data_IF_527085382641
#
_entry.id   IF_527085382641
#
_cell.length_a   1.000
_cell.length_b   1.000
_cell.length_c   1.000
_cell.angle_alpha   90.00
_cell.angle_beta   90.00
_cell.angle_gamma   90.00
#
_symmetry.space_group_name_H-M   'P 1'
#
loop_
_entity.id
_entity.type
_entity.pdbx_description
1 polymer ?
#
# COMPACT_ATOMS: atom_id res chain seq x y z
N UNK A 1 -58.54 55.22 20.43
CA UNK A 1 -57.87 53.80 21.22
C UNK A 1 -57.31 53.34 19.67
N UNK A 2 -55.97 53.47 19.54
CA UNK A 2 -55.47 52.96 18.26
C UNK A 2 -54.46 51.62 18.49
N UNK A 3 -55.26 50.46 18.55
CA UNK A 3 -54.07 48.93 19.42
C UNK A 3 -52.89 48.83 17.79
N UNK A 4 -51.89 49.46 18.14
CA UNK A 4 -50.59 48.79 17.53
C UNK A 4 -50.21 47.47 17.51
N UNK A 5 -50.32 46.00 16.72
CA UNK A 5 -50.05 44.99 17.10
C UNK A 5 -48.17 45.07 16.28
N UNK A 6 -47.28 44.63 17.44
CA UNK A 6 -46.22 44.20 16.66
C UNK A 6 -45.87 43.00 16.35
N UNK A 7 -45.47 42.73 15.10
CA UNK A 7 -45.31 41.68 14.63
C UNK A 7 -44.23 40.57 14.99
N UNK A 8 -43.27 40.12 15.45
CA UNK A 8 -42.15 39.60 15.89
C UNK A 8 -41.97 38.62 14.79
N UNK A 9 -41.18 39.10 14.02
CA UNK A 9 -40.48 38.34 12.37
C UNK A 9 -39.44 37.63 13.43
N UNK A 10 -39.63 36.25 13.43
CA UNK A 10 -38.43 34.68 14.33
C UNK A 10 -37.91 34.41 12.53
N UNK A 11 -36.24 35.34 12.92
CA UNK A 11 -35.40 34.82 11.30
C UNK A 11 -34.57 33.52 11.90
N UNK A 12 -35.40 32.62 11.48
CA UNK A 12 -34.88 30.78 11.37
C UNK A 12 -33.34 31.34 10.92
N UNK A 13 -32.44 30.92 11.68
CA UNK A 13 -31.09 30.61 11.24
C UNK A 13 -30.62 29.51 10.89
N UNK A 14 -30.87 28.80 9.62
CA UNK A 14 -30.72 27.02 9.27
C UNK A 14 -29.17 27.07 9.01
N UNK A 15 -28.83 26.52 10.12
CA UNK A 15 -27.50 26.04 10.10
C UNK A 15 -27.38 24.67 9.33
N UNK A 16 -26.98 25.51 7.83
CA UNK A 16 -26.81 24.17 6.67
C UNK A 16 -25.43 23.58 7.59
N UNK A 17 -25.32 22.49 8.06
CA UNK A 17 -24.53 21.48 8.62
C UNK A 17 -23.55 21.30 7.19
N UNK A 18 -22.40 22.30 6.70
CA UNK A 18 -21.26 21.04 5.64
C UNK A 18 -21.16 19.50 6.01
N UNK A 19 -21.87 18.77 5.89
CA UNK A 19 -21.18 17.19 5.62
C UNK A 19 -20.12 17.25 4.62
N UNK A 20 -18.83 17.40 5.15
CA UNK A 20 -17.20 17.07 4.52
C UNK A 20 -17.63 15.70 4.49
N UNK A 21 -17.47 15.52 3.12
CA UNK A 21 -17.47 14.36 2.22
C UNK A 21 -16.35 13.80 2.59
N UNK A 22 -16.27 13.35 3.41
CA UNK A 22 -14.91 12.44 3.75
C UNK A 22 -14.32 11.69 2.28
N UNK A 23 -12.80 12.28 2.42
CA UNK A 23 -12.47 11.32 0.96
C UNK A 23 -11.98 9.96 1.59
N UNK A 24 -12.55 9.43 0.85
CA UNK A 24 -12.43 8.15 1.10
C UNK A 24 -11.51 7.05 0.64
N UNK A 25 -10.36 8.06 -0.27
CA UNK A 25 -9.15 7.42 -0.34
C UNK A 25 -8.06 7.96 0.02
N UNK A 26 -6.98 7.11 0.41
CA UNK A 26 -6.29 7.18 1.01
C UNK A 26 -4.85 7.91 0.27
N UNK A 27 -4.18 8.46 0.46
CA UNK A 27 -3.01 9.13 -0.05
C UNK A 27 -1.93 9.56 0.65
N UNK A 28 -0.72 9.37 0.04
CA UNK A 28 0.48 9.28 0.73
C UNK A 28 1.82 8.53 0.03
N UNK A 29 1.48 8.09 -0.33
CA UNK A 29 2.81 7.33 -1.41
C UNK A 29 3.67 8.25 -2.66
N UNK A 30 5.03 8.72 -2.47
CA UNK A 30 5.53 8.44 -3.94
C UNK A 30 5.35 7.82 -4.46
N UNK A 31 4.77 6.66 -5.03
CA UNK A 31 5.36 5.56 -5.74
C UNK A 31 4.35 4.80 -6.19
N UNK A 32 4.05 4.05 -6.52
CA UNK A 32 2.90 2.86 -7.05
C UNK A 32 2.64 2.23 -5.74
N UNK A 33 1.48 1.88 -5.41
CA UNK A 33 1.13 1.27 -3.68
C UNK A 33 1.16 -0.09 -4.55
N UNK A 34 2.17 -1.20 -4.00
CA UNK A 34 2.63 -2.59 -4.32
C UNK A 34 1.56 -3.84 -3.24
N UNK A 35 1.81 -3.31 -2.45
CA UNK A 35 0.86 -3.94 -0.97
C UNK A 35 0.21 -3.50 -0.53
N UNK A 36 -0.90 -4.37 0.02
CA UNK A 36 -1.77 -3.99 1.31
C UNK A 36 -2.19 -5.04 2.48
N UNK A 37 -2.34 -4.84 3.30
CA UNK A 37 -3.12 -5.81 4.37
C UNK A 37 -4.08 -5.20 5.12
N UNK A 38 -4.89 -5.88 5.98
CA UNK A 38 -5.77 -5.12 6.68
C UNK A 38 -5.59 -5.84 8.12
N UNK A 39 -5.73 -4.94 9.40
CA UNK A 39 -5.70 -5.64 10.76
C UNK A 39 -6.72 -6.41 10.77
N UNK A 40 -6.72 -7.27 11.58
CA UNK A 40 -7.14 -8.38 12.30
C UNK A 40 -8.75 -7.93 12.76
N UNK A 41 -9.07 -6.24 13.61
CA UNK A 41 -10.14 -5.40 13.71
C UNK A 41 -10.72 -4.86 12.42
N UNK A 42 -10.15 -4.55 11.47
CA UNK A 42 -10.53 -3.85 10.72
C UNK A 42 -10.15 -2.08 10.64
N UNK A 43 -9.46 -1.82 11.61
CA UNK A 43 -9.87 -0.36 11.77
C UNK A 43 -8.12 0.09 11.25
N UNK A 44 -7.39 -0.76 11.37
CA UNK A 44 -6.09 -0.07 10.20
C UNK A 44 -5.71 -0.64 8.69
N UNK A 45 -5.05 -0.40 8.14
CA UNK A 45 -4.41 -0.38 6.90
C UNK A 45 -2.68 -0.41 7.28
N UNK A 46 -2.17 -1.70 6.42
CA UNK A 46 -1.03 -0.89 6.00
C UNK A 46 -0.46 -1.23 4.50
N UNK A 47 0.13 -0.48 4.19
CA UNK A 47 0.90 -0.75 2.51
C UNK A 47 2.24 -0.44 2.59
N UNK A 48 2.77 -1.02 1.13
CA UNK A 48 4.25 -1.22 0.98
C UNK A 48 3.48 -0.35 -0.48
N UNK A 49 5.09 0.42 -0.93
CA UNK A 49 4.94 0.71 -1.74
C UNK A 49 6.62 0.83 -3.23
N UNK A 50 6.87 1.03 -4.20
CA UNK A 50 7.55 1.55 -5.30
C UNK A 50 8.55 2.75 -4.51
N UNK A 51 8.37 3.64 -3.60
CA UNK A 51 8.69 5.07 -2.90
C UNK A 51 9.50 4.49 -1.89
N UNK A 52 9.93 2.74 -1.88
CA UNK A 52 10.44 2.45 -0.49
C UNK A 52 9.99 2.62 0.63
N UNK A 53 8.38 2.75 1.13
CA UNK A 53 7.90 3.05 2.06
C UNK A 53 7.18 2.23 2.36
N UNK A 54 6.59 2.17 3.76
CA UNK A 54 5.30 1.37 4.16
C UNK A 54 4.52 2.13 4.87
N UNK A 55 3.07 2.66 4.71
CA UNK A 55 2.53 3.19 5.92
C UNK A 55 1.20 2.68 6.58
N UNK A 56 0.87 3.23 7.39
CA UNK A 56 -0.13 2.33 8.48
C UNK A 56 -1.04 3.69 8.11
N UNK A 57 -1.93 3.13 8.14
CA UNK A 57 -3.54 4.07 8.05
C UNK A 57 -4.02 3.73 8.65
N UNK A 58 -5.11 4.82 9.51
CA UNK A 58 -6.30 4.96 10.22
C UNK A 58 -7.47 4.85 9.19
N UNK A 59 -7.82 3.83 8.89
CA UNK A 59 -9.28 3.58 8.46
C UNK A 59 -10.44 4.41 8.88
N UNK A 60 -10.55 4.47 9.95
CA UNK A 60 -11.92 5.55 10.00
C UNK A 60 -11.31 7.17 10.01
N UNK A 61 -10.46 7.83 10.20
CA UNK A 61 -9.94 9.07 10.28
C UNK A 61 -9.49 9.27 8.26
N UNK A 62 -9.43 8.20 7.99
CA UNK A 62 -9.04 8.22 6.57
C UNK A 62 -7.25 9.03 6.28
N UNK A 63 -6.62 8.22 7.14
CA UNK A 63 -4.89 9.66 7.12
C UNK A 63 -4.15 8.61 7.73
N UNK A 64 -2.71 8.45 6.98
CA UNK A 64 -1.44 8.02 7.85
C UNK A 64 -1.04 8.48 9.06
N UNK A 65 -0.76 7.35 9.52
CA UNK A 65 -0.64 7.52 11.24
C UNK A 65 0.51 7.12 11.43
N UNK A 66 1.30 6.38 10.53
CA UNK A 66 3.17 6.11 10.46
C UNK A 66 3.79 5.81 9.39
N UNK A 67 4.88 6.54 8.86
CA UNK A 67 5.45 5.88 7.90
C UNK A 67 6.56 5.05 8.11
N UNK A 68 6.57 4.00 7.81
CA UNK A 68 7.65 3.09 8.06
C UNK A 68 9.11 3.02 6.66
N UNK A 69 10.55 3.57 7.53
CA UNK A 69 10.94 3.45 6.59
C UNK A 69 12.33 2.31 6.99
N UNK A 70 12.84 1.41 6.25
CA UNK A 70 13.75 0.76 6.31
C UNK A 70 14.69 0.43 5.04
N UNK A 71 13.45 -0.41 4.05
CA UNK A 71 14.23 -1.06 2.79
C UNK A 71 14.76 -0.25 1.98
N UNK A 72 16.03 0.02 1.27
CA UNK A 72 16.39 0.12 0.19
C UNK A 72 16.08 0.02 -1.31
N UNK A 73 15.05 -0.43 -1.72
CA UNK A 73 14.07 -0.62 -2.76
C UNK A 73 12.54 -0.48 -2.43
N UNK A 74 11.61 -0.76 -3.09
CA UNK A 74 10.44 -1.39 -3.24
C UNK A 74 10.00 -2.03 -2.25
N UNK A 75 8.79 -1.80 -1.31
CA UNK A 75 8.40 -2.70 -0.31
C UNK A 75 7.30 -3.47 -1.15
N UNK A 76 7.87 -4.39 -1.55
CA UNK A 76 6.70 -5.48 -2.26
C UNK A 76 5.48 -5.87 -1.44
N UNK A 77 5.72 -6.60 -0.16
CA UNK A 77 4.80 -7.07 0.39
C UNK A 77 4.81 -6.52 1.61
N UNK A 78 3.39 -6.91 2.52
CA UNK A 78 3.15 -6.24 4.15
C UNK A 78 2.22 -7.45 4.61
N UNK A 79 2.18 -7.48 5.77
CA UNK A 79 1.63 -8.55 6.54
C UNK A 79 1.09 -7.89 7.77
N UNK A 80 -0.10 -7.84 8.33
CA UNK A 80 -0.14 -7.58 10.01
C UNK A 80 -0.25 -9.34 10.82
N UNK A 81 0.26 -9.41 11.90
CA UNK A 81 0.71 -10.02 12.98
C UNK A 81 -0.49 -10.38 13.82
N UNK A 82 -1.11 -11.56 14.51
CA UNK A 82 -2.09 -10.95 15.59
C UNK A 82 -1.62 -10.55 16.48
N UNK A 83 -0.24 -9.80 16.36
CA UNK A 83 -0.34 -8.99 17.99
C UNK A 83 0.02 -7.98 18.38
N UNK A 84 -0.43 -6.92 16.59
CA UNK A 84 -1.04 -6.23 15.81
C UNK A 84 0.86 -5.59 15.60
N UNK A 85 1.79 -6.48 16.05
CA UNK A 85 3.17 -6.13 14.69
C UNK A 85 2.76 -6.64 13.31
N UNK A 86 3.89 -5.57 12.64
CA UNK A 86 3.50 -5.20 11.10
C UNK A 86 4.71 -6.41 10.71
N UNK A 87 4.84 -7.06 9.67
CA UNK A 87 5.44 -7.46 8.49
C UNK A 87 5.96 -6.54 7.41
N UNK A 88 7.06 -6.16 6.52
CA UNK A 88 7.29 -5.51 5.15
C UNK A 88 8.49 -6.40 4.64
N UNK A 89 7.99 -6.46 3.33
CA UNK A 89 9.49 -7.05 3.01
C UNK A 89 9.60 -6.46 1.28
N UNK A 90 11.30 -6.43 1.06
CA UNK A 90 11.24 -5.67 -0.03
C UNK A 90 12.10 -6.42 -1.13
N UNK A 91 12.55 -5.15 -2.25
CA UNK A 91 13.40 -5.62 -3.25
C UNK A 91 14.57 -5.95 -2.96
N UNK A 92 15.54 -5.71 -1.18
CA UNK A 92 16.37 -6.22 -0.90
C UNK A 92 16.84 -7.25 -0.07
N UNK A 93 15.32 -7.97 -0.57
CA UNK A 93 15.63 -9.06 0.05
C UNK A 93 15.19 -9.63 1.59
N UNK A 94 15.19 -8.50 2.20
CA UNK A 94 14.83 -8.54 3.58
C UNK A 94 13.15 -8.19 4.22
N UNK A 95 13.03 -9.28 5.17
CA UNK A 95 11.85 -8.75 5.78
C UNK A 95 12.08 -8.05 7.14
N UNK A 96 11.38 -6.56 7.39
CA UNK A 96 11.19 -5.87 8.67
C UNK A 96 10.28 -6.41 9.63
N UNK A 97 9.99 -6.93 10.63
CA UNK A 97 9.52 -6.70 11.65
C UNK A 97 8.83 -5.47 12.59
N UNK A 98 7.88 -5.00 13.00
CA UNK A 98 7.73 -3.35 13.37
C UNK A 98 6.52 -3.62 14.58
N UNK A 99 7.17 -2.84 15.40
CA UNK A 99 5.88 -2.46 16.27
C UNK A 99 5.59 -1.61 16.58
N UNK A 100 3.98 -1.18 16.75
CA UNK A 100 3.46 0.24 17.19
C UNK A 100 3.88 1.14 17.66
N UNK A 101 4.16 2.14 16.53
CA UNK A 101 5.30 3.29 17.31
C UNK A 101 6.87 3.06 17.35
N UNK A 102 7.38 2.35 17.14
CA UNK A 102 8.74 2.25 17.10
C UNK A 102 8.98 2.79 15.88
N UNK A 103 10.14 3.62 15.75
CA UNK A 103 10.81 4.29 14.51
C UNK A 103 11.77 3.21 13.68
N UNK A 104 12.14 2.08 14.38
CA UNK A 104 12.76 0.69 13.91
C UNK A 104 12.17 -0.17 14.03
N UNK A 105 12.67 -1.26 12.83
CA UNK A 105 12.03 -2.53 13.03
C UNK A 105 12.83 -3.02 14.34
N UNK A 106 11.99 -4.46 15.02
CA UNK A 106 12.12 -4.69 16.34
C UNK A 106 12.60 -6.02 15.77
N UNK A 107 12.48 -6.32 14.36
CA UNK A 107 13.60 -7.78 13.71
C UNK A 107 14.01 -7.42 12.56
N UNK A 108 15.23 -8.02 11.89
CA UNK A 108 15.05 -8.18 10.35
C UNK A 108 15.44 -9.93 10.37
N UNK A 109 14.58 -10.06 9.70
CA UNK A 109 14.68 -11.57 9.10
C UNK A 109 15.40 -11.59 7.82
N UNK A 110 16.51 -12.26 7.24
CA UNK A 110 17.59 -12.35 6.24
C UNK A 110 17.76 -13.61 6.07
N UNK A 111 18.33 -13.79 4.60
CA UNK A 111 18.43 -14.91 3.99
C UNK A 111 18.02 -15.58 2.51
N UNK A 112 16.65 -14.06 1.99
CA UNK A 112 16.89 -14.43 0.90
C UNK A 112 17.77 -13.61 -0.12
N UNK A 113 17.90 -13.70 -1.27
CA UNK A 113 19.41 -13.33 -2.14
C UNK A 113 18.47 -12.50 -3.54
N UNK A 114 16.87 -12.44 -3.59
CA UNK A 114 16.82 -11.76 -4.24
C UNK A 114 15.25 -11.20 -3.62
N UNK A 115 14.25 -10.45 -4.43
CA UNK A 115 13.01 -9.29 -3.90
C UNK A 115 12.38 -10.82 -3.14
N UNK A 116 12.07 -10.24 -1.85
CA UNK A 116 10.60 -10.72 -1.54
C UNK A 116 9.40 -9.97 -1.84
N UNK A 117 8.58 -11.30 -2.65
CA UNK A 117 7.54 -10.55 -2.94
C UNK A 117 5.71 -10.65 -2.48
N UNK A 118 5.82 -11.62 -1.50
CA UNK A 118 4.46 -12.28 -0.88
C UNK A 118 5.14 -12.70 0.31
N UNK A 119 4.15 -12.32 1.46
CA UNK A 119 4.16 -12.32 2.87
C UNK A 119 2.85 -13.33 3.04
N UNK A 120 3.04 -14.22 3.77
CA UNK A 120 1.50 -14.84 4.86
C UNK A 120 1.85 -15.06 6.18
N UNK A 121 1.05 -15.14 7.06
CA UNK A 121 1.12 -15.33 8.60
C UNK A 121 0.45 -16.89 9.05
N UNK A 122 0.93 -17.63 9.32
CA UNK A 122 0.28 -18.72 10.29
C UNK A 122 -1.47 -18.41 10.57
N UNK A 123 -2.19 -19.45 10.44
CA UNK A 123 -2.90 -19.27 11.42
C UNK A 123 -3.27 -18.52 12.88
N UNK A 124 -2.07 -19.70 12.99
CA UNK A 124 -1.72 -19.69 15.03
C UNK A 124 -0.41 -18.36 15.50
N UNK A 125 -0.05 -16.99 14.03
CA UNK A 125 0.30 -16.47 14.33
C UNK A 125 1.79 -17.08 14.50
N UNK A 126 2.56 -18.12 14.66
CA UNK A 126 3.57 -18.48 15.37
C UNK A 126 4.73 -18.59 13.79
N UNK A 127 4.54 -18.94 12.74
CA UNK A 127 5.01 -18.33 11.63
C UNK A 127 4.52 -17.64 10.52
N UNK A 128 5.80 -17.04 9.73
CA UNK A 128 5.67 -15.96 8.83
C UNK A 128 6.23 -16.66 7.54
N UNK A 129 5.52 -16.69 6.56
CA UNK A 129 5.60 -17.40 5.27
C UNK A 129 6.05 -16.43 4.26
N UNK A 130 7.40 -16.30 3.69
CA UNK A 130 7.73 -15.53 2.38
C UNK A 130 7.70 -16.26 1.35
N UNK A 131 7.75 -15.80 -0.12
CA UNK A 131 8.20 -16.07 -1.14
C UNK A 131 8.68 -15.21 -1.97
N UNK A 132 9.72 -15.51 -2.72
CA UNK A 132 11.21 -14.64 -3.58
C UNK A 132 11.31 -14.91 -4.85
N UNK A 133 11.86 -14.46 -5.79
CA UNK A 133 12.41 -14.27 -6.81
C UNK A 133 13.86 -14.86 -6.90
N UNK A 134 14.22 -15.27 -5.54
CA UNK A 134 15.29 -16.07 -5.34
C UNK A 134 15.23 -17.85 -5.36
N UNK A 135 13.72 -18.18 -5.98
CA UNK A 135 13.25 -19.46 -6.39
C UNK A 135 12.89 -20.00 -5.51
N UNK A 136 13.04 -19.30 -4.08
CA UNK A 136 12.52 -19.90 -2.91
C UNK A 136 11.22 -19.48 -2.16
N UNK A 137 10.53 -20.11 -1.48
CA UNK A 137 9.55 -19.76 -0.01
C UNK A 137 10.61 -19.79 1.01
N UNK A 138 10.46 -19.27 2.17
CA UNK A 138 10.78 -19.42 3.61
C UNK A 138 9.75 -19.42 4.60
N UNK A 139 9.58 -20.41 5.43
CA UNK A 139 8.89 -20.36 6.63
C UNK A 139 9.80 -19.60 7.95
N UNK A 140 9.45 -18.48 8.30
CA UNK A 140 10.43 -18.03 9.62
C UNK A 140 9.53 -18.31 11.25
N UNK A 141 10.12 -19.24 11.87
CA UNK A 141 9.66 -19.43 13.18
C UNK A 141 9.17 -17.54 14.00
N UNK A 142 8.39 -17.04 14.06
CA UNK A 142 8.81 -15.85 14.95
C UNK A 142 9.00 -15.73 16.70
N UNK A 143 9.02 -16.81 16.99
CA UNK A 143 9.38 -17.39 18.34
C UNK A 143 11.08 -17.17 18.13
N UNK A 144 12.01 -16.96 17.07
CA UNK A 144 12.92 -17.29 16.57
C UNK A 144 13.62 -18.92 16.77
N UNK A 145 14.41 -18.80 15.84
CA UNK A 145 15.20 -20.15 15.01
C UNK A 145 15.39 -19.67 13.40
N UNK A 146 16.03 -20.85 12.74
CA UNK A 146 16.13 -21.09 11.43
C UNK A 146 15.33 -21.21 11.03
N UNK A 147 15.21 -20.41 9.11
CA UNK A 147 14.05 -20.82 8.73
C UNK A 147 13.87 -22.38 8.17
N UNK A 148 12.81 -22.51 7.73
CA UNK A 148 12.93 -23.81 6.67
C UNK A 148 12.75 -23.34 5.66
N UNK A 149 13.73 -23.87 4.27
CA UNK A 149 13.80 -23.42 3.40
C UNK A 149 12.72 -24.38 2.05
N UNK A 150 12.25 -23.95 1.32
CA UNK A 150 11.16 -24.87 0.40
C UNK A 150 11.63 -23.95 -1.06
N UNK A 151 12.59 -25.30 -1.37
CA UNK A 151 13.61 -25.08 -2.48
C UNK A 151 12.98 -26.59 -3.85
N UNK A 152 12.49 -25.83 -4.94
CA UNK A 152 11.95 -26.40 -6.10
C UNK A 152 11.68 -26.16 -7.30
N UNK A 153 10.71 -24.51 -7.21
CA UNK A 153 10.60 -23.82 -8.20
C UNK A 153 11.43 -23.77 -8.97
N UNK A 154 11.68 -23.87 -10.74
CA UNK A 154 12.15 -23.44 -11.57
C UNK A 154 12.51 -22.32 -11.88
N UNK A 155 11.64 -21.08 -11.53
CA UNK A 155 11.78 -20.14 -11.56
C UNK A 155 11.42 -18.96 -10.13
N UNK A 156 11.17 -17.68 -10.52
CA UNK A 156 10.54 -17.11 -9.18
C UNK A 156 9.64 -17.61 -8.84
N UNK A 157 9.01 -17.56 -7.91
CA UNK A 157 7.76 -17.61 -6.65
C UNK A 157 7.53 -16.34 -5.95
N UNK A 158 5.79 -16.48 -6.60
CA UNK A 158 5.45 -15.03 -7.05
C UNK A 158 4.44 -14.69 -5.47
N UNK A 159 4.01 -16.30 -5.34
CA UNK A 159 3.36 -15.53 -4.37
C UNK A 159 2.77 -16.89 -3.18
N UNK A 160 2.83 -17.01 -1.90
CA UNK A 160 2.82 -18.04 -0.99
C UNK A 160 1.15 -17.83 0.08
N UNK A 161 0.61 -19.01 0.39
CA UNK A 161 -0.40 -18.65 1.58
C UNK A 161 0.12 -20.16 1.89
N UNK A 162 -0.95 -19.82 3.33
CA UNK A 162 -1.06 -21.41 4.58
C UNK A 162 -2.38 -22.30 3.52
N UNK A 163 -1.74 -23.24 3.98
CA UNK A 163 -3.18 -24.62 3.45
C UNK A 163 -2.81 -25.29 4.91
N UNK A 164 -3.89 -25.44 5.70
CA UNK A 164 -3.77 -26.18 7.19
C UNK A 164 -2.70 -26.23 7.87
N UNK A 165 -2.21 -27.14 8.28
CA UNK A 165 -0.66 -26.61 8.71
C UNK A 165 0.53 -26.58 7.47
N UNK A 166 0.27 -26.60 6.54
CA UNK A 166 1.11 -26.45 5.31
C UNK A 166 1.14 -25.36 4.67
N UNK A 167 1.96 -25.05 3.42
CA UNK A 167 1.72 -23.75 2.74
C UNK A 167 1.27 -24.32 1.17
N UNK A 168 1.10 -23.21 0.67
CA UNK A 168 0.76 -23.71 -1.06
C UNK A 168 1.82 -22.32 -1.38
N UNK A 169 3.05 -22.64 -2.79
CA UNK A 169 3.68 -21.66 -3.46
C UNK A 169 3.11 -22.17 -4.92
N UNK A 170 2.96 -20.68 -5.66
CA UNK A 170 3.03 -20.64 -6.96
C UNK A 170 3.92 -19.58 -7.46
N UNK A 171 4.28 -19.99 -8.63
CA UNK A 171 5.34 -19.13 -9.62
C UNK A 171 5.37 -18.99 -10.91
N UNK A 172 6.68 -18.48 -11.57
CA UNK A 172 6.54 -17.83 -13.21
C UNK A 172 6.82 -19.65 -13.89
N UNK A 173 7.37 -20.06 -13.38
CA UNK A 173 7.14 -22.04 -13.52
C UNK A 173 5.93 -22.46 -13.74
N UNK A 174 4.94 -22.07 -14.19
CA UNK A 174 3.79 -22.32 -13.82
C UNK A 174 3.50 -23.48 -12.89
N UNK A 175 4.21 -23.81 -11.70
CA UNK A 175 3.44 -24.89 -10.61
C UNK A 175 2.79 -23.92 -9.84
N UNK A 176 1.85 -24.81 -9.09
CA UNK A 176 1.66 -25.36 -7.62
C UNK A 176 1.96 -26.17 -7.28
N UNK A 177 2.82 -25.84 -5.60
CA UNK A 177 3.30 -26.45 -5.04
C UNK A 177 2.24 -26.71 -3.88
N UNK A 178 2.37 -27.69 -2.94
CA UNK A 178 1.41 -27.66 -1.79
C UNK A 178 2.45 -28.23 -1.22
N UNK A 179 3.07 -27.62 -0.21
CA UNK A 179 4.25 -27.88 0.83
C UNK A 179 3.71 -29.06 1.91
N UNK A 180 3.21 -29.85 2.51
CA UNK A 180 2.58 -30.31 3.55
C UNK A 180 4.09 -29.88 5.08
N UNK A 181 3.57 -29.91 6.22
CA UNK A 181 4.55 -30.03 7.20
C UNK A 181 5.64 -30.54 7.17
N UNK A 182 5.65 -32.34 7.05
CA UNK A 182 6.57 -32.90 6.69
C UNK A 182 6.20 -33.97 4.92
N UNK A 183 6.97 -34.22 4.81
CA UNK A 183 7.05 -34.87 3.38
C UNK A 183 7.54 -34.12 2.08
N UNK A 184 7.62 -34.70 1.00
CA UNK A 184 7.48 -34.06 -0.06
C UNK A 184 6.23 -33.06 -0.50
N UNK A 185 6.51 -32.25 -1.47
CA UNK A 185 5.30 -31.70 -1.89
C UNK A 185 5.05 -31.71 -2.89
N UNK A 186 3.27 -31.67 -2.92
CA UNK A 186 2.72 -32.29 -4.26
C UNK A 186 3.00 -30.97 -5.17
N UNK A 187 3.28 -31.81 -6.59
CA UNK A 187 3.91 -30.38 -7.72
C UNK A 187 2.65 -30.53 -8.64
N UNK A 188 2.02 -29.39 -9.19
CA UNK A 188 0.66 -29.26 -9.94
C UNK A 188 0.92 -28.45 -10.86
N UNK A 189 1.41 -28.71 -12.29
CA UNK A 189 1.91 -27.61 -13.36
C UNK A 189 0.17 -27.27 -14.14
N UNK A 190 -0.05 -25.89 -14.21
CA UNK A 190 -1.14 -25.43 -15.06
C UNK A 190 -0.48 -24.85 -15.98
N UNK A 191 -2.11 -24.15 -16.85
CA UNK A 191 -1.56 -23.91 -18.26
C UNK A 191 -0.61 -22.61 -18.69
N UNK A 192 -0.35 -21.86 -17.67
CA UNK A 192 0.35 -20.67 -17.86
C UNK A 192 0.73 -19.83 -16.42
N UNK A 193 1.85 -19.56 -16.46
CA UNK A 193 2.61 -18.65 -14.68
C UNK A 193 1.63 -18.27 -13.87
N UNK A 194 2.12 -18.30 -12.80
CA UNK A 194 1.25 -18.17 -11.63
C UNK A 194 1.22 -16.83 -10.48
N UNK A 195 0.66 -15.91 -10.87
CA UNK A 195 0.83 -14.83 -10.24
C UNK A 195 1.05 -14.69 -8.55
N UNK A 196 -0.45 -15.38 -8.12
CA UNK A 196 -1.43 -15.21 -7.02
C UNK A 196 -1.79 -16.12 -6.56
N UNK A 197 -1.65 -16.68 -5.18
CA UNK A 197 -2.13 -17.56 -4.15
C UNK A 197 -3.11 -17.03 -3.19
N UNK A 198 -4.07 -17.58 -2.78
CA UNK A 198 -5.09 -17.67 -1.36
C UNK A 198 -5.76 -19.13 -1.55
N UNK A 199 -5.97 -19.42 -0.13
CA UNK A 199 -6.52 -20.26 0.80
C UNK A 199 -7.90 -20.31 1.34
N UNK A 200 -8.85 -20.78 0.54
CA UNK A 200 -10.20 -20.25 1.18
C UNK A 200 -10.71 -21.27 2.71
N UNK A 201 -10.98 -20.63 3.93
CA UNK A 201 -11.84 -21.16 5.23
C UNK A 201 -11.64 -22.65 4.88
N UNK A 202 -12.24 -23.56 3.72
CA UNK A 202 -12.67 -24.63 3.61
C UNK A 202 -11.12 -25.58 2.62
N UNK A 203 -10.14 -24.80 3.04
CA UNK A 203 -9.21 -25.49 1.90
C UNK A 203 -9.14 -25.19 0.65
N UNK A 204 -10.20 -24.54 -0.31
CA UNK A 204 -10.14 -24.56 -1.84
C UNK A 204 -9.06 -23.36 -2.32
N UNK A 205 -8.04 -23.93 -2.85
CA UNK A 205 -6.88 -23.17 -3.63
C UNK A 205 -7.33 -22.13 -4.50
N UNK A 206 -7.40 -20.85 -4.72
CA UNK A 206 -7.64 -20.09 -5.90
C UNK A 206 -5.86 -19.39 -6.04
N UNK A 207 -6.14 -19.78 -7.68
CA UNK A 207 -4.79 -19.02 -7.99
C UNK A 207 -4.83 -17.97 -9.03
N UNK A 208 -4.31 -17.27 -9.15
CA UNK A 208 -3.87 -15.74 -10.65
C UNK A 208 -3.11 -16.53 -10.96
N UNK A 209 -3.77 -16.46 -12.93
CA UNK A 209 -3.11 -16.79 -13.87
C UNK A 209 -2.32 -15.87 -14.74
N UNK A 210 -1.09 -15.67 -15.55
CA UNK A 210 -0.68 -14.33 -16.17
C UNK A 210 -1.68 -14.31 -17.71
N UNK A 211 -2.41 -15.81 -17.98
CA UNK A 211 -3.48 -15.60 -18.90
C UNK A 211 -4.62 -14.57 -18.47
N UNK A 212 -4.83 -14.33 -17.44
CA UNK A 212 -5.86 -13.91 -17.36
C UNK A 212 -7.23 -14.73 -16.32
N UNK A 213 -6.67 -16.07 -16.30
CA UNK A 213 -7.58 -16.66 -15.26
C UNK A 213 -7.62 -16.58 -13.89
N UNK A 214 -8.43 -17.34 -13.37
CA UNK A 214 -8.55 -17.80 -11.59
C UNK A 214 -8.94 -18.95 -11.52
N UNK A 215 -7.94 -19.94 -11.26
CA UNK A 215 -8.18 -21.36 -11.09
C UNK A 215 -8.57 -21.74 -9.76
N UNK A 216 -9.47 -22.41 -9.59
CA UNK A 216 -9.90 -23.04 -8.30
C UNK A 216 -9.38 -24.86 -8.24
N UNK A 217 -8.86 -25.20 -7.12
CA UNK A 217 -8.53 -26.22 -7.22
C UNK A 217 -8.96 -26.74 -5.59
N UNK A 218 -8.91 -28.15 -5.37
CA UNK A 218 -9.52 -28.97 -4.41
C UNK A 218 -8.28 -28.86 -3.12
N UNK A 219 -8.30 -28.82 -1.93
CA UNK A 219 -7.09 -28.78 -1.23
C UNK A 219 -5.95 -30.27 -1.59
N UNK A 220 -6.15 -31.01 -2.24
CA UNK A 220 -5.72 -32.11 -3.18
C UNK A 220 -5.00 -31.67 -4.22
N UNK A 221 -5.21 -30.38 -4.22
CA UNK A 221 -4.73 -30.05 -5.98
C UNK A 221 -5.05 -30.33 -7.52
N UNK A 222 -6.70 -31.18 -7.15
CA UNK A 222 -7.50 -30.82 -7.88
C UNK A 222 -8.47 -29.81 -9.13
N UNK A 223 -7.79 -29.62 -9.99
CA UNK A 223 -8.94 -28.38 -10.64
C UNK A 223 -10.33 -28.91 -10.63
N UNK A 224 -11.02 -27.78 -9.98
CA UNK A 224 -12.47 -27.67 -9.76
C UNK A 224 -12.80 -26.93 -10.68
N UNK A 225 -12.58 -25.75 -11.06
CA UNK A 225 -13.16 -25.07 -12.07
C UNK A 225 -12.22 -23.65 -12.74
N UNK A 226 -12.24 -23.00 -13.61
CA UNK A 226 -11.65 -22.01 -13.84
C UNK A 226 -12.56 -20.66 -14.48
N UNK A 227 -12.08 -19.36 -14.18
CA UNK A 227 -12.88 -18.62 -14.77
C UNK A 227 -12.04 -17.15 -14.95
N UNK A 228 -12.70 -17.09 -16.63
CA UNK A 228 -11.88 -15.89 -17.00
C UNK A 228 -12.32 -14.74 -16.49
N UNK A 229 -11.01 -13.84 -15.89
CA UNK A 229 -11.14 -12.68 -14.41
C UNK A 229 -11.12 -11.40 -15.04
N UNK A 230 -9.91 -12.13 -16.30
CA UNK A 230 -9.77 -10.27 -17.39
C UNK A 230 -8.81 -10.86 -18.89
N UNK A 231 -8.78 -9.89 -19.38
CA UNK A 231 -8.06 -10.16 -20.62
C UNK A 231 -6.62 -9.90 -20.35
N UNK A 232 -6.10 -10.18 -19.48
CA UNK A 232 -4.72 -9.32 -19.57
C UNK A 232 -4.20 -10.26 -17.90
N UNK A 233 -3.28 -10.11 -17.77
CA UNK A 233 -2.55 -11.28 -16.12
C UNK A 233 -3.38 -10.70 -14.97
N UNK A 234 -3.78 -11.53 -14.34
CA UNK A 234 -4.06 -11.09 -12.96
C UNK A 234 -3.02 -10.98 -12.28
N UNK A 235 -2.61 -9.99 -11.49
CA UNK A 235 -1.55 -9.99 -10.18
C UNK A 235 -1.77 -9.94 -8.78
N UNK A 236 -3.24 -9.51 -8.35
CA UNK A 236 -3.27 -9.89 -7.19
C UNK A 236 -4.68 -10.43 -6.67
N UNK A 237 -4.51 -11.49 -5.52
CA UNK A 237 -6.10 -11.96 -5.36
C UNK A 237 -6.19 -11.68 -3.87
N UNK A 238 -7.38 -11.64 -3.36
CA UNK A 238 -7.60 -11.17 -1.87
C UNK A 238 -8.90 -12.05 -1.61
N UNK A 239 -9.72 -12.67 -0.47
CA UNK A 239 -10.24 -13.64 -0.44
C UNK A 239 -11.44 -12.83 0.44
N UNK A 240 -12.30 -12.68 1.33
CA UNK A 240 -13.43 -12.23 1.87
C UNK A 240 -13.05 -12.99 2.72
N UNK A 241 -13.29 -12.47 4.21
CA UNK A 241 -12.87 -13.68 5.12
C UNK A 241 -14.27 -14.43 5.37
N UNK A 242 -14.96 -14.72 4.92
CA UNK A 242 -16.14 -15.56 4.91
C UNK A 242 -16.01 -16.72 3.75
N UNK A 243 -14.79 -16.35 2.80
CA UNK A 243 -14.54 -17.31 2.10
C UNK A 243 -15.56 -17.08 0.58
N UNK A 244 -16.39 -16.49 0.83
CA UNK A 244 -17.16 -16.86 -0.49
C UNK A 244 -17.09 -15.71 -1.57
N UNK A 245 -16.16 -14.83 -1.42
CA UNK A 245 -15.68 -13.78 -3.06
C UNK A 245 -13.89 -13.83 -2.49
N UNK A 246 -13.83 -13.67 -3.84
CA UNK A 246 -12.27 -13.31 -4.75
C UNK A 246 -12.67 -12.38 -5.85
N UNK A 247 -11.45 -11.35 -5.04
CA UNK A 247 -11.15 -10.35 -5.65
C UNK A 247 -10.26 -11.00 -6.63
N UNK A 248 -10.14 -10.48 -7.90
CA UNK A 248 -8.62 -10.73 -8.82
C UNK A 248 -8.26 -9.29 -9.39
N UNK A 249 -7.33 -8.98 -8.90
CA UNK A 249 -6.83 -7.57 -9.67
C UNK A 249 -5.87 -7.78 -10.84
N UNK A 250 -6.40 -7.05 -11.92
CA UNK A 250 -5.72 -6.95 -13.45
C UNK A 250 -4.76 -6.21 -13.55
N UNK A 251 -3.76 -6.23 -14.43
CA UNK A 251 -2.60 -5.24 -15.32
C UNK A 251 -3.13 -4.04 -15.55
N UNK A 252 -4.82 -4.38 -16.10
CA UNK A 252 -5.61 -3.12 -16.22
C UNK A 252 -6.57 -2.01 -15.92
N UNK A 253 -6.22 -2.36 -14.59
CA UNK A 253 -6.95 -1.83 -13.27
C UNK A 253 -8.49 -2.06 -13.47
N UNK A 254 -8.39 -3.11 -13.33
CA UNK A 254 -10.14 -3.43 -13.11
C UNK A 254 -10.01 -4.82 -12.45
N UNK A 255 -10.96 -5.33 -11.45
CA UNK A 255 -11.13 -6.07 -10.36
C UNK A 255 -12.56 -6.98 -10.70
N UNK A 256 -12.02 -8.21 -10.83
CA UNK A 256 -12.97 -9.38 -11.00
C UNK A 256 -13.41 -9.24 -9.61
N UNK A 257 -14.42 -9.25 -9.30
CA UNK A 257 -15.40 -10.01 -7.91
C UNK A 257 -16.42 -11.33 -8.48
N UNK A 258 -16.02 -12.46 -7.94
CA UNK A 258 -16.18 -13.99 -8.38
C UNK A 258 -16.63 -14.12 -6.81
N UNK A 259 -17.70 -14.96 -7.43
CA UNK A 259 -18.52 -15.92 -6.01
C UNK A 259 -17.95 -17.08 -6.48
N UNK A 260 -17.22 -17.12 -5.44
CA UNK A 260 -16.74 -18.58 -5.37
C UNK A 260 -17.17 -20.03 -5.37
N UNK A 261 -18.51 -20.23 -4.54
CA UNK A 261 -19.32 -21.54 -4.75
C UNK A 261 -20.14 -21.19 -6.01
N UNK A 262 -20.48 -19.94 -6.70
CA UNK A 262 -21.10 -20.53 -7.66
C UNK A 262 -19.96 -20.03 -9.38
N UNK A 263 -18.90 -20.43 -8.84
CA UNK A 263 -17.77 -20.33 -9.79
C UNK A 263 -18.25 -19.19 -11.30
N UNK A 264 -18.86 -17.99 -10.93
CA UNK A 264 -19.29 -16.99 -11.29
C UNK A 264 -18.56 -15.57 -10.98
N UNK A 265 -17.82 -14.96 -12.60
CA UNK A 265 -17.81 -13.96 -12.11
C UNK A 265 -19.64 -12.83 -11.94
N UNK A 266 -19.34 -12.23 -10.87
CA UNK A 266 -20.18 -11.66 -9.77
C UNK A 266 -20.53 -10.29 -10.30
N UNK A 267 -19.67 -9.60 -10.77
CA UNK A 267 -19.05 -8.33 -11.10
C UNK A 267 -17.68 -7.54 -11.60
N UNK A 268 -17.41 -6.67 -12.09
CA UNK A 268 -16.22 -5.96 -12.46
C UNK A 268 -16.38 -4.63 -11.70
N UNK A 269 -15.51 -4.13 -10.71
CA UNK A 269 -14.99 -2.98 -10.55
C UNK A 269 -13.63 -2.47 -11.76
N UNK A 270 -14.30 -0.99 -11.86
CA UNK A 270 -13.22 -0.33 -13.13
C UNK A 270 -13.48 0.81 -12.22
N UNK A 271 -11.43 0.47 -12.29
CA UNK A 271 -10.66 1.44 -11.97
C UNK A 271 -10.07 2.64 -12.89
N UNK A 272 -9.07 3.40 -12.59
CA UNK A 272 -8.80 4.23 -13.94
C UNK A 272 -7.91 3.95 -14.73
N UNK A 273 -7.91 2.76 -15.43
CA UNK A 273 -7.36 1.97 -16.19
C UNK A 273 -5.58 1.78 -15.71
N UNK A 274 -5.45 2.01 -14.93
CA UNK A 274 -3.65 1.09 -14.30
C UNK A 274 -3.92 0.51 -13.56
N UNK A 275 -2.71 -0.25 -13.55
CA UNK A 275 -2.60 -1.45 -13.37
C UNK A 275 -2.92 -1.72 -11.28
N UNK A 276 -3.56 -2.34 -11.47
CA UNK A 276 -4.20 -2.91 -9.68
C UNK A 276 -3.39 -3.82 -9.01
N UNK A 277 -2.25 -3.11 -7.94
CA UNK A 277 -1.32 -4.17 -7.87
C UNK A 277 -1.44 -5.03 -6.48
N UNK A 278 -2.60 -4.32 -5.95
CA UNK A 278 -2.85 -5.35 -4.13
C UNK A 278 -4.44 -4.95 -4.31
N UNK A 279 -4.93 -5.61 -3.12
CA UNK A 279 -6.27 -5.85 -2.86
C UNK A 279 -6.06 -6.55 -1.38
N UNK A 280 -7.58 -6.05 -0.86
CA UNK A 280 -7.38 -6.66 0.48
C UNK A 280 -9.25 -6.79 0.74
N UNK A 281 -9.75 -7.50 1.28
CA UNK A 281 -11.20 -7.73 2.01
C UNK A 281 -11.04 -6.99 3.03
N UNK A 282 -11.86 -6.22 4.19
CA UNK A 282 -11.94 -5.75 5.13
C UNK A 282 -12.58 -7.04 5.76
N UNK A 283 -13.04 -6.98 7.34
CA UNK A 283 -13.77 -8.26 8.21
C UNK A 283 -14.59 -8.04 7.66
N UNK A 284 -15.28 -7.07 7.43
CA UNK A 284 -17.00 -6.95 7.22
C UNK A 284 -17.58 -7.66 5.66
N UNK A 285 -16.62 -8.75 4.80
CA UNK A 285 -16.76 -9.18 3.81
C UNK A 285 -17.40 -8.59 2.43
N UNK A 286 -17.73 -7.33 2.68
CA UNK A 286 -17.86 -6.13 1.80
C UNK A 286 -16.95 -4.90 1.26
N UNK A 287 -16.26 -4.58 2.28
CA UNK A 287 -15.71 -3.42 1.78
C UNK A 287 -14.11 -3.70 1.34
N UNK A 288 -13.90 -3.38 -0.31
CA UNK A 288 -12.86 -3.92 -0.83
C UNK A 288 -11.69 -2.77 -0.78
N UNK A 289 -10.62 -2.93 -0.21
CA UNK A 289 -9.45 -1.89 -0.46
C UNK A 289 -8.68 -2.35 -1.75
N UNK A 290 -7.79 -1.10 -2.68
CA UNK A 290 -7.14 -1.86 -4.13
C UNK A 290 -6.32 -0.33 -3.87
N UNK A 291 -4.93 -1.22 -3.95
CA UNK A 291 -3.86 -0.08 -4.26
C UNK A 291 -3.32 -0.61 -5.92
N UNK A 292 -2.78 0.91 -6.49
CA UNK A 292 -2.35 0.22 -7.63
C UNK A 292 -0.86 1.47 -8.35
N UNK A 293 -0.70 2.04 -9.73
CA UNK A 293 0.07 2.62 -10.19
C UNK A 293 -0.33 3.67 -9.69
N UNK A 294 -1.77 4.62 -10.29
CA UNK A 294 -1.71 5.66 -9.39
C UNK A 294 -1.39 6.56 -8.18
N UNK A 295 -1.16 5.69 -7.06
CA UNK A 295 -0.48 5.93 -5.66
C UNK A 295 -1.69 6.14 -4.99
N UNK A 296 -2.81 5.46 -5.04
CA UNK A 296 -4.10 5.69 -3.94
C UNK A 296 -4.47 4.27 -3.99
N UNK A 297 -5.04 4.78 -2.42
CA UNK A 297 -5.50 3.51 -2.03
C UNK A 297 -7.00 3.57 -1.94
N UNK A 298 -7.85 2.70 -2.69
CA UNK A 298 -9.50 3.51 -2.99
C UNK A 298 -10.32 1.89 -1.95
N UNK A 299 -11.37 2.75 -1.33
CA UNK A 299 -12.63 1.28 -1.57
C UNK A 299 -13.46 1.44 -2.04
N UNK A 300 -14.04 0.39 -2.36
CA UNK A 300 -15.28 -0.34 -2.96
C UNK A 300 -16.06 -1.32 -1.99
N UNK A 301 -17.37 -0.72 -2.38
CA UNK A 301 -18.38 -1.62 -1.99
C UNK A 301 -18.34 -3.25 -3.25
N UNK A 302 -18.00 -3.99 -2.28
CA UNK A 302 -18.02 -5.49 -3.19
C UNK A 302 -18.86 -5.95 -3.86
N UNK A 303 -20.14 -5.92 -3.02
CA UNK A 303 -21.75 -6.09 -3.54
C UNK A 303 -22.18 -5.36 -4.20
N UNK A 304 -21.81 -3.48 -4.47
CA UNK A 304 -22.32 -2.75 -5.46
C UNK A 304 -21.47 -2.92 -6.58
N UNK A 305 -20.45 -2.73 -6.08
CA UNK A 305 -19.14 -2.12 -7.42
C UNK A 305 -18.74 -0.78 -7.14
N UNK A 306 -19.85 0.10 -6.16
CA UNK A 306 -19.33 1.67 -6.09
C UNK A 306 -18.19 1.88 -5.69
N UNK A 307 -17.89 2.72 -5.82
CA UNK A 307 -17.09 3.30 -4.79
C UNK A 307 -17.16 3.76 -3.75
N UNK A 308 -16.59 3.45 -2.38
CA UNK A 308 -17.15 4.22 -1.07
C UNK A 308 -16.53 5.37 -0.52
N UNK A 309 -17.83 6.12 -0.61
CA UNK A 309 -16.88 7.45 -0.56
C UNK A 309 -17.08 8.52 -1.82
N UNK A 310 -16.70 9.71 -1.81
CA UNK A 310 -16.34 11.08 -3.12
C UNK A 310 -15.50 9.90 -4.06
N UNK A 311 -15.80 9.05 -4.90
CA UNK A 311 -15.55 9.09 -6.24
C UNK A 311 -14.79 9.97 -6.78
N UNK A 312 -13.79 10.90 -6.67
CA UNK A 312 -13.19 11.48 -7.97
C UNK A 312 -13.01 10.62 -9.13
N UNK A 313 -14.09 10.21 -9.66
CA UNK A 313 -14.45 10.46 -11.30
C UNK A 313 -13.95 11.59 -11.61
N UNK A 314 -12.75 12.20 -11.98
CA UNK A 314 -12.02 12.80 -12.48
C UNK A 314 -10.60 12.95 -12.39
N UNK A 315 -9.84 13.84 -12.58
CA UNK A 315 -8.48 14.27 -11.95
C UNK A 315 -8.69 14.68 -10.48
N UNK A 316 -7.92 14.11 -9.75
CA UNK A 316 -7.72 14.53 -8.21
C UNK A 316 -7.58 15.98 -8.31
N UNK A 317 -8.73 16.60 -7.29
CA UNK A 317 -8.70 17.87 -6.97
C UNK A 317 -7.00 18.09 -6.75
N UNK A 318 -6.53 19.05 -8.03
CA UNK A 318 -4.98 19.58 -7.43
C UNK A 318 -4.43 20.17 -6.28
N UNK A 319 -3.31 19.69 -5.71
CA UNK A 319 -3.33 19.97 -4.63
C UNK A 319 -3.57 21.32 -4.34
N UNK A 320 -2.15 22.06 -5.80
CA UNK A 320 -2.31 23.31 -5.78
C UNK A 320 -3.08 24.03 -6.76
N UNK A 321 -4.26 24.00 -6.62
CA UNK A 321 -5.49 24.89 -7.21
C UNK A 321 -5.25 26.21 -6.56
N UNK A 322 -5.11 26.43 -5.39
CA UNK A 322 -4.90 27.45 -4.81
C UNK A 322 -3.75 28.41 -4.82
N UNK A 323 -2.86 27.65 -5.59
CA UNK A 323 -1.77 28.60 -6.35
C UNK A 323 -1.50 28.70 -7.96
N UNK A 324 -2.75 28.25 -8.29
CA UNK A 324 -2.64 28.52 -9.76
C UNK A 324 -1.83 29.45 -10.58
N UNK A 325 -1.11 29.59 -11.69
CA UNK A 325 -0.07 30.42 -12.00
C UNK A 325 0.72 31.06 -11.64
N UNK A 326 1.19 30.05 -9.96
CA UNK A 326 2.57 30.58 -9.04
C UNK A 326 3.59 29.65 -9.68
N UNK A 327 4.54 30.18 -10.76
CA UNK A 327 5.93 29.62 -11.35
C UNK A 327 6.10 28.82 -10.36
N UNK A 328 6.35 29.35 -8.86
CA UNK A 328 7.01 28.10 -7.97
C UNK A 328 6.42 26.74 -7.66
N UNK A 329 5.16 26.87 -7.77
CA UNK A 329 3.91 25.70 -7.40
C UNK A 329 3.93 24.66 -8.67
N UNK A 330 3.99 24.96 -9.41
CA UNK A 330 4.43 24.26 -11.20
C UNK A 330 5.36 23.37 -10.74
N UNK A 331 7.09 24.14 -10.40
CA UNK A 331 8.16 23.54 -10.26
C UNK A 331 8.00 22.40 -8.85
N UNK A 332 7.20 22.69 -7.97
CA UNK A 332 6.66 22.11 -6.66
C UNK A 332 5.67 20.84 -7.09
N UNK A 333 4.75 20.94 -7.76
CA UNK A 333 4.17 19.67 -8.48
C UNK A 333 4.59 18.45 -8.86
N UNK A 334 6.36 18.32 -8.55
CA UNK A 334 6.84 16.94 -8.47
C UNK A 334 6.38 16.42 -7.11
N UNK A 335 6.74 17.10 -6.25
CA UNK A 335 6.51 17.79 -4.59
C UNK A 335 5.42 16.68 -3.89
N UNK A 336 4.68 17.13 -4.17
CA UNK A 336 3.25 17.12 -4.04
C UNK A 336 2.55 15.39 -3.58
N UNK A 337 3.49 14.93 -4.08
CA UNK A 337 3.24 13.00 -4.04
C UNK A 337 3.71 12.40 -2.93
N UNK A 338 4.73 12.95 -2.02
CA UNK A 338 5.48 12.89 -1.20
C UNK A 338 5.36 13.90 0.22
N UNK A 339 4.88 15.47 -0.51
CA UNK A 339 4.93 16.00 0.75
C UNK A 339 3.60 17.25 1.19
N UNK A 340 3.42 17.36 1.89
CA UNK A 340 2.16 18.38 2.33
C UNK A 340 2.78 19.59 2.46
N UNK A 341 1.65 20.53 2.28
CA UNK A 341 1.96 21.97 2.56
C UNK A 341 1.84 22.43 4.08
N UNK A 342 0.56 21.71 4.45
CA UNK A 342 -0.56 22.10 5.90
C UNK A 342 -0.03 21.03 6.84
N UNK A 343 -0.07 21.16 8.06
CA UNK A 343 0.31 20.62 9.31
C UNK A 343 -0.67 19.49 9.14
N UNK A 344 -2.21 20.16 9.30
CA UNK A 344 -3.54 19.19 9.45
C UNK A 344 -3.76 17.82 7.91
N UNK A 345 -2.89 18.13 7.29
CA UNK A 345 -2.74 17.07 6.23
C UNK A 345 -1.67 15.73 6.46
N UNK A 346 -1.23 16.08 7.47
CA UNK A 346 -0.45 15.29 8.16
C UNK A 346 1.08 14.96 6.79
N UNK A 347 1.34 13.54 7.68
CA UNK A 347 3.02 13.03 7.04
C UNK A 347 2.15 12.47 5.61
N UNK A 348 3.22 12.53 4.59
CA UNK A 348 3.04 11.28 3.90
C UNK A 348 4.45 10.63 3.71
N UNK A 349 4.93 9.97 2.41
CA UNK A 349 6.25 9.29 2.00
C UNK A 349 7.12 10.48 2.04
N UNK A 350 7.23 11.82 2.42
CA UNK A 350 7.74 12.55 3.11
C UNK A 350 7.14 12.66 4.34
N UNK A 351 7.86 14.21 4.80
CA UNK A 351 7.32 14.88 6.29
C UNK A 351 6.59 15.97 5.59
N UNK A 352 5.88 16.64 6.16
CA UNK A 352 5.12 17.87 5.70
C UNK A 352 6.20 19.16 5.99
N UNK A 353 5.76 20.02 4.99
CA UNK A 353 6.81 20.63 4.70
C UNK A 353 6.18 22.24 5.52
N UNK A 354 5.40 22.04 6.39
CA UNK A 354 4.08 22.97 7.30
C UNK A 354 5.19 23.45 7.87
N UNK A 355 5.56 24.66 8.05
CA UNK A 355 7.07 25.39 9.03
C UNK A 355 7.90 24.58 8.96
N UNK A 356 8.57 24.83 7.85
CA UNK A 356 9.83 24.25 7.25
C UNK A 356 11.10 25.22 7.56
N UNK A 357 10.71 26.45 6.76
CA UNK A 357 11.91 27.63 7.24
C UNK A 357 12.34 27.40 8.82
N UNK A 358 13.56 27.56 9.13
CA UNK A 358 14.14 27.64 10.36
C UNK A 358 13.75 26.31 11.39
N UNK A 359 13.97 25.17 10.79
CA UNK A 359 13.56 24.15 10.87
C UNK A 359 15.00 23.61 11.10
N UNK A 360 15.49 22.70 12.18
CA UNK A 360 16.37 21.77 11.59
C UNK A 360 16.19 20.57 11.16
N UNK A 361 16.66 20.23 10.30
CA UNK A 361 16.81 18.51 9.27
C UNK A 361 16.72 17.70 10.79
N UNK A 362 15.72 16.80 10.25
CA UNK A 362 15.08 15.89 10.86
C UNK A 362 14.28 15.89 12.10
N UNK A 363 14.23 17.12 12.55
CA UNK A 363 13.63 17.52 13.69
C UNK A 363 12.33 17.41 13.87
N UNK A 364 11.35 17.20 12.51
CA UNK A 364 10.21 17.10 12.80
C UNK A 364 9.21 15.98 13.41
N UNK A 365 8.48 16.15 14.37
CA UNK A 365 7.76 15.40 15.63
C UNK A 365 6.97 14.60 14.77
N UNK A 366 6.70 12.91 14.71
CA UNK A 366 5.87 12.75 14.33
C UNK A 366 6.54 11.90 12.76
N UNK A 367 7.53 11.97 12.24
CA UNK A 367 7.77 11.63 11.27
C UNK A 367 9.31 10.81 11.49
N UNK A 368 9.34 9.57 11.09
CA UNK A 368 10.89 9.13 11.01
C UNK A 368 11.66 9.24 10.24
N UNK A 369 12.90 9.89 10.85
CA UNK A 369 13.91 9.85 9.52
C UNK A 369 14.58 9.26 9.74
N UNK A 370 15.87 8.63 8.70
CA UNK A 370 16.89 8.13 8.71
C UNK A 370 17.98 8.30 9.50
N UNK A 371 18.55 7.77 10.41
CA UNK A 371 19.99 7.97 11.53
C UNK A 371 20.68 8.63 10.90
N UNK A 372 20.97 8.52 9.68
CA UNK A 372 22.13 9.40 8.70
C UNK A 372 21.67 10.73 8.71
N UNK A 373 20.56 11.16 8.46
CA UNK A 373 19.88 12.37 8.75
C UNK A 373 19.44 13.06 9.44
N UNK A 374 19.65 12.46 11.02
CA UNK A 374 19.67 13.10 12.21
C UNK A 374 21.22 13.58 12.13
N UNK A 375 21.99 12.63 11.88
CA UNK A 375 23.61 13.68 12.64
C UNK A 375 24.06 14.87 11.45
N UNK A 376 23.08 15.18 10.49
CA UNK A 376 23.44 16.55 9.92
C UNK A 376 23.20 17.53 10.70
N UNK A 377 23.61 18.61 10.50
CA UNK A 377 24.12 19.83 11.02
C UNK A 377 23.19 20.89 10.02
N UNK A 378 21.87 20.86 9.44
CA UNK A 378 21.79 21.97 8.53
C UNK A 378 19.85 22.26 9.12
N UNK A 379 19.58 23.79 9.43
CA UNK A 379 18.52 24.43 9.55
C UNK A 379 17.85 24.74 8.22
N UNK A 380 16.90 24.28 7.68
CA UNK A 380 16.05 24.87 6.85
C UNK A 380 15.85 26.27 6.07
N UNK A 381 16.51 26.79 5.45
CA UNK A 381 16.43 28.20 4.66
C UNK A 381 16.75 28.44 3.50
N UNK A 382 15.86 29.37 2.68
CA UNK A 382 15.87 29.91 1.10
C UNK A 382 17.46 29.41 0.82
N UNK A 383 18.28 29.50 1.39
CA UNK A 383 19.61 28.92 0.61
C UNK A 383 19.93 27.61 0.64
N UNK A 384 19.41 26.71 2.22
CA UNK A 384 19.66 25.62 1.91
C UNK A 384 18.57 24.24 1.49
N UNK A 385 17.51 25.42 1.02
CA UNK A 385 16.76 24.68 0.17
C UNK A 385 16.95 24.73 -1.28
N UNK A 386 17.58 25.86 -1.90
CA UNK A 386 17.75 26.29 -3.04
C UNK A 386 18.98 24.93 -3.36
N UNK A 387 20.20 25.03 -2.33
CA UNK A 387 21.29 24.08 -2.78
C UNK A 387 20.79 22.81 -2.72
N UNK A 388 19.76 22.30 -1.52
CA UNK A 388 19.78 20.69 -1.70
C UNK A 388 18.96 20.58 -3.55
N UNK A 389 18.09 21.30 -3.99
CA UNK A 389 17.74 21.33 -5.62
C UNK A 389 19.11 21.78 -6.58
N UNK A 390 19.75 22.43 -6.07
CA UNK A 390 21.18 22.40 -7.28
C UNK A 390 22.03 21.57 -7.14
N UNK A 391 22.60 20.43 -5.85
CA UNK A 391 23.19 19.28 -5.90
C UNK A 391 22.57 17.68 -6.12
N UNK A 392 21.62 18.31 -5.74
CA UNK A 392 20.62 17.06 -5.51
C UNK A 392 20.72 16.71 -4.24
N UNK A 393 19.82 15.59 -3.60
CA UNK A 393 19.29 15.50 -2.44
C UNK A 393 20.88 14.42 -1.89
N UNK A 394 20.68 13.50 -2.61
CA UNK A 394 21.67 12.56 -1.99
C UNK A 394 22.85 12.86 -1.72
N UNK A 395 23.44 13.77 -2.45
CA UNK A 395 24.62 14.77 -2.31
C UNK A 395 24.86 15.47 -1.29
N UNK A 396 23.36 16.40 -1.35
CA UNK A 396 23.44 17.45 0.21
C UNK A 396 22.82 17.15 0.94
N UNK A 397 22.10 16.05 1.46
CA UNK A 397 21.68 15.26 2.04
C UNK A 397 21.52 13.33 2.44
N UNK A 398 22.97 13.25 2.59
CA UNK A 398 23.53 12.07 2.79
C UNK A 398 22.75 10.46 3.36
N UNK A 399 22.26 9.40 3.29
CA UNK A 399 21.06 8.51 3.48
C UNK A 399 19.76 9.13 3.50
N UNK A 400 19.52 10.09 2.64
CA UNK A 400 17.91 10.73 2.50
C UNK A 400 17.43 9.42 1.73
N UNK A 401 16.19 9.39 1.64
CA UNK A 401 15.38 8.30 0.91
C UNK A 401 14.10 9.27 0.25
N UNK A 402 15.01 10.10 0.25
CA UNK A 402 14.19 11.66 -1.45
C UNK A 402 14.51 11.02 -2.23
N UNK A 403 13.90 10.96 -3.44
CA UNK A 403 14.28 10.68 -4.83
C UNK A 403 15.31 11.93 -5.23
N UNK A 404 16.11 11.27 -6.03
CA UNK A 404 17.14 12.21 -6.57
C UNK A 404 16.12 12.88 -7.83
N UNK A 405 16.54 14.85 -7.63
CA UNK A 405 15.95 15.61 -8.19
C UNK A 405 17.08 16.66 -8.07
N UNK A 406 17.90 17.73 -9.19
CA UNK A 406 18.38 18.61 -9.45
C UNK A 406 17.04 19.82 -10.14
N UNK A 407 17.29 20.62 -10.08
CA UNK A 407 16.78 21.83 -10.74
C UNK A 407 17.64 22.65 -11.35
N UNK A 408 17.81 22.75 -12.71
CA UNK A 408 19.13 23.25 -13.64
C UNK A 408 19.02 24.89 -13.01
N UNK A 409 17.90 25.22 -13.46
CA UNK A 409 17.51 26.61 -13.53
C UNK A 409 17.68 27.23 -12.45
N UNK A 410 18.52 28.35 -12.39
CA UNK A 410 18.33 29.26 -10.86
C UNK A 410 16.96 30.09 -10.46
N UNK A 411 16.43 29.89 -11.49
CA UNK A 411 15.35 30.93 -11.99
C UNK A 411 14.08 30.02 -11.21
N UNK A 412 13.78 29.00 -11.37
CA UNK A 412 13.08 27.96 -10.88
C UNK A 412 13.35 27.66 -10.06
N UNK A 413 14.13 27.52 -9.50
CA UNK A 413 14.80 27.13 -7.73
C UNK A 413 14.48 28.32 -6.73
N UNK A 414 14.62 29.52 -7.32
CA UNK A 414 14.44 30.75 -6.69
C UNK A 414 12.92 30.76 -6.53
N UNK A 415 12.07 30.59 -7.58
CA UNK A 415 10.98 30.35 -7.58
C UNK A 415 9.73 29.50 -6.66
N UNK A 416 10.88 28.58 -6.30
CA UNK A 416 10.63 27.26 -5.85
C UNK A 416 10.18 27.56 -4.55
N UNK A 417 11.63 28.42 -3.78
CA UNK A 417 12.15 28.79 -2.82
C UNK A 417 10.83 29.76 -2.23
N UNK A 418 10.41 30.72 -3.08
CA UNK A 418 9.54 31.47 -2.82
C UNK A 418 8.29 31.33 -2.30
N UNK A 419 7.74 30.31 -3.29
CA UNK A 419 6.89 29.66 -2.96
C UNK A 419 6.66 28.81 -1.47
N UNK A 420 7.54 28.01 -1.22
CA UNK A 420 7.39 27.21 0.01
C UNK A 420 7.26 28.50 1.09
N UNK A 421 8.38 29.36 0.82
CA UNK A 421 8.16 30.41 1.83
C UNK A 421 6.91 31.26 2.00
N UNK A 422 5.95 31.22 1.31
CA UNK A 422 4.68 31.77 1.25
C UNK A 422 3.56 30.71 1.60
N UNK A 423 3.84 29.14 0.99
CA UNK A 423 2.96 28.00 1.24
C UNK A 423 2.70 27.41 2.58
N UNK A 424 4.17 27.25 3.09
CA UNK A 424 4.27 26.60 4.38
C UNK A 424 4.65 27.64 5.51
N UNK A 425 4.30 28.84 5.59
CA UNK A 425 3.99 29.85 6.99
C UNK A 425 2.93 29.18 7.74
N UNK A 426 3.54 28.94 9.16
CA UNK A 426 2.53 28.84 10.26
C UNK A 426 1.23 29.32 10.54
#
# INVERSE_FOLDING_TARGET
>A
MIKCTFAVVMIGVLAIAMATVAQAQLRGHGGPVRALAISPDGKLAISGSFDTSAIRWSLERNAAVEVLRFHEGAVNAVAYLPDGRVATAGEDGRIALWRPGEPQPVAVLTGHTAPVVALAVSPDGQTLASASWDHTARLWPLTGGAPRVLEGHAQNVNSVAFAGDGVVTVGYDATLRIWPRDGAPLVITLPAPLNAVAVAPDGEIVTARADGKVTMLSPAGEVRGEIEAAQAPVIALALSADGKRVAAAGIRGSVAIIDRAARRLERMLIGPGLPVWSAAFLPDNRTLITGGTDRVIRRWDALTGEPIGAAVVGAPADPLAAYAGDPGAEVFRACVACHTLSADEGNRAGPTLAGLFGRRIASLPGYNFSAALRKLDIVWTPETVAKLFEIGPSTYTPGTKMPEQTIGSPDERAALVQFLEKATKK
#
